data_IF_461054610505
#
_entry.id   IF_461054610505
#
_cell.length_a   1.000
_cell.length_b   1.000
_cell.length_c   1.000
_cell.angle_alpha   90.00
_cell.angle_beta   90.00
_cell.angle_gamma   90.00
#
_symmetry.space_group_name_H-M   'P 1'
#
loop_
_entity.id
_entity.type
_entity.pdbx_description
1 polymer ?
#
# COMPACT_ATOMS: atom_id res chain seq x y z
N UNK A 1 -46.92 3.30 -26.52
CA UNK A 1 -46.42 2.34 -26.10
C UNK A 1 -45.15 2.76 -25.37
N UNK A 2 -45.59 2.72 -23.94
CA UNK A 2 -44.48 3.65 -23.31
C UNK A 2 -44.04 2.18 -22.10
N UNK A 3 -42.93 1.87 -22.80
CA UNK A 3 -41.57 1.17 -21.92
C UNK A 3 -40.75 2.55 -20.62
N UNK A 4 -41.43 2.01 -19.52
CA UNK A 4 -40.69 2.73 -18.02
C UNK A 4 -39.27 1.66 -18.13
N UNK A 5 -38.22 2.32 -18.64
CA UNK A 5 -37.24 1.40 -18.12
C UNK A 5 -37.12 1.55 -16.41
N UNK A 6 -36.81 0.57 -16.00
CA UNK A 6 -36.36 1.01 -14.74
C UNK A 6 -34.90 1.24 -14.24
N UNK A 7 -34.61 2.61 -13.39
CA UNK A 7 -33.36 2.39 -13.31
C UNK A 7 -32.93 1.66 -12.29
N UNK A 8 -32.28 0.67 -13.14
CA UNK A 8 -30.83 0.12 -12.24
C UNK A 8 -30.02 0.66 -11.10
N UNK A 9 -30.98 0.84 -9.55
CA UNK A 9 -29.98 1.50 -8.55
C UNK A 9 -28.60 0.49 -8.50
N UNK A 10 -27.17 1.19 -9.05
CA UNK A 10 -26.34 0.13 -8.85
C UNK A 10 -25.92 0.75 -7.68
N UNK A 11 -26.14 -0.16 -6.61
CA UNK A 11 -25.87 -0.14 -5.09
C UNK A 11 -24.42 0.52 -5.00
N UNK A 12 -24.38 1.29 -4.44
CA UNK A 12 -23.31 1.98 -3.23
C UNK A 12 -22.93 0.71 -2.42
N UNK A 13 -21.80 0.08 -2.55
CA UNK A 13 -21.35 -1.55 -2.19
C UNK A 13 -20.49 -2.04 -2.18
N UNK A 14 -20.12 -2.11 -3.47
CA UNK A 14 -18.81 -2.84 -3.93
C UNK A 14 -17.36 -2.51 -3.60
N UNK A 15 -16.92 -1.32 -3.61
CA UNK A 15 -15.70 -0.73 -3.93
C UNK A 15 -14.26 -1.27 -2.84
N UNK A 16 -15.30 -1.83 -1.58
CA UNK A 16 -14.20 -2.40 -0.46
C UNK A 16 -14.17 -3.94 -0.05
N UNK A 17 -14.64 -4.68 -1.07
CA UNK A 17 -15.09 -6.08 -1.34
C UNK A 17 -13.23 -6.51 -1.24
N UNK A 18 -12.90 -7.65 -0.70
CA UNK A 18 -11.68 -7.91 -1.01
C UNK A 18 -12.24 -9.15 -2.36
N UNK A 19 -11.87 -9.18 -3.49
CA UNK A 19 -12.61 -9.93 -4.34
C UNK A 19 -12.12 -11.28 -3.77
N UNK A 20 -13.37 -12.05 -4.03
CA UNK A 20 -13.29 -13.58 -3.21
C UNK A 20 -12.18 -14.86 -3.74
N UNK A 21 -12.03 -13.75 -4.85
CA UNK A 21 -11.02 -14.29 -6.02
C UNK A 21 -9.31 -14.15 -5.41
N UNK A 22 -9.12 -13.24 -5.04
CA UNK A 22 -7.88 -13.26 -4.69
C UNK A 22 -7.48 -14.22 -3.39
N UNK A 23 -8.53 -14.32 -2.44
CA UNK A 23 -8.65 -15.29 -0.89
C UNK A 23 -8.81 -16.60 -1.43
N UNK A 24 -9.36 -16.82 -2.72
CA UNK A 24 -9.49 -18.21 -3.23
C UNK A 24 -8.41 -18.85 -3.79
N UNK A 25 -7.43 -18.02 -4.60
CA UNK A 25 -6.29 -17.92 -5.23
C UNK A 25 -5.41 -18.57 -4.13
N UNK A 26 -5.49 -17.47 -3.03
CA UNK A 26 -4.02 -17.46 -2.24
C UNK A 26 -4.27 -18.65 -0.98
N UNK A 27 -5.59 -19.53 -0.88
CA UNK A 27 -6.20 -20.57 -0.65
C UNK A 27 -5.94 -21.83 -1.10
N UNK A 28 -5.78 -21.94 -2.19
CA UNK A 28 -6.53 -23.40 -3.47
C UNK A 28 -5.44 -22.96 -4.49
N UNK A 29 -4.33 -22.37 -4.37
CA UNK A 29 -3.03 -22.36 -4.76
C UNK A 29 -1.73 -21.99 -4.48
N UNK A 30 -1.04 -23.67 -3.61
CA UNK A 30 -0.07 -23.20 -2.48
C UNK A 30 0.79 -22.91 -3.16
N UNK A 31 1.39 -23.43 -4.24
CA UNK A 31 2.27 -22.65 -5.26
C UNK A 31 2.75 -21.18 -5.33
N UNK A 32 1.28 -20.12 -5.24
CA UNK A 32 1.51 -19.22 -5.88
C UNK A 32 2.52 -18.59 -5.21
N UNK A 33 3.27 -17.73 -5.89
CA UNK A 33 4.49 -17.12 -5.34
C UNK A 33 4.03 -15.40 -4.79
N UNK A 34 3.88 -15.35 -4.08
CA UNK A 34 2.96 -13.91 -3.19
C UNK A 34 4.56 -13.14 -3.21
N UNK A 35 5.51 -13.31 -3.75
CA UNK A 35 6.38 -12.25 -3.88
C UNK A 35 7.19 -12.23 -5.21
N UNK A 36 5.76 -12.43 -5.87
CA UNK A 36 6.47 -12.28 -7.35
C UNK A 36 6.11 -10.64 -8.42
N UNK A 37 7.25 -10.64 -8.75
CA UNK A 37 7.62 -9.15 -8.85
C UNK A 37 7.02 -8.71 -10.43
N UNK A 38 6.40 -7.98 -10.88
CA UNK A 38 5.84 -7.65 -12.07
C UNK A 38 4.38 -6.09 -11.82
N UNK A 39 4.29 -6.13 -13.15
CA UNK A 39 3.17 -4.93 -13.50
C UNK A 39 3.87 -2.88 -13.01
N UNK A 40 2.92 -2.82 -12.24
CA UNK A 40 2.80 -1.23 -12.49
C UNK A 40 2.96 -0.86 -10.75
N UNK A 41 2.43 -1.97 -9.71
CA UNK A 41 2.69 -1.82 -8.49
C UNK A 41 4.19 -2.88 -7.64
N UNK A 42 4.83 -3.51 -8.94
CA UNK A 42 5.87 -4.42 -7.98
C UNK A 42 5.11 -5.64 -7.23
N UNK A 43 4.57 -5.01 -6.41
CA UNK A 43 4.40 -6.57 -5.84
C UNK A 43 2.63 -6.58 -5.48
N UNK A 44 1.72 -7.85 -5.07
CA UNK A 44 0.44 -7.28 -4.93
C UNK A 44 0.32 -7.29 -3.33
N UNK A 45 1.54 -7.02 -2.77
CA UNK A 45 1.03 -6.39 -1.06
C UNK A 45 1.54 -4.80 -1.38
N UNK A 46 2.47 -4.70 -2.51
CA UNK A 46 2.06 -3.24 -2.72
C UNK A 46 1.35 -2.15 -3.84
N UNK A 47 0.43 -3.12 -4.81
CA UNK A 47 -0.53 -2.89 -4.37
C UNK A 47 -2.03 -2.77 -3.86
N UNK A 48 -2.00 -3.66 -2.62
CA UNK A 48 -2.91 -4.07 -2.30
C UNK A 48 -2.90 -2.74 -0.94
N UNK A 49 -1.46 -2.44 -0.93
CA UNK A 49 -1.30 -1.11 -0.03
C UNK A 49 -1.49 0.09 -0.34
N UNK A 50 -1.15 0.34 -1.78
CA UNK A 50 -2.53 1.45 -2.42
C UNK A 50 -3.59 1.87 -2.25
N UNK A 51 -4.40 0.71 -2.79
CA UNK A 51 -5.71 0.67 -2.43
C UNK A 51 -6.33 0.35 -1.63
N UNK A 52 -5.72 0.74 -0.20
CA UNK A 52 -6.04 0.32 0.97
C UNK A 52 -6.25 -0.82 1.48
N UNK A 53 -6.31 -2.24 0.70
CA UNK A 53 -7.41 -3.34 1.20
C UNK A 53 -6.52 -4.14 2.46
N UNK A 54 -6.86 -3.74 3.55
CA UNK A 54 -6.22 -3.89 4.52
C UNK A 54 -6.20 -5.17 4.81
N UNK A 55 -7.53 -5.89 4.54
CA UNK A 55 -7.57 -7.79 4.96
C UNK A 55 -6.62 -8.31 3.69
N UNK A 56 -6.50 -7.95 2.54
CA UNK A 56 -5.76 -8.65 1.66
C UNK A 56 -4.61 -8.30 2.13
N UNK A 57 -4.19 -7.40 2.68
CA UNK A 57 -2.18 -7.03 3.40
C UNK A 57 -2.35 -7.78 4.43
N UNK A 58 -3.20 -8.19 5.33
CA UNK A 58 -3.22 -8.99 6.23
C UNK A 58 -2.64 -10.77 5.45
N UNK A 59 -3.67 -10.54 5.00
CA UNK A 59 -3.73 -12.34 4.04
C UNK A 59 -2.03 -12.34 3.50
N UNK A 60 -1.70 -11.23 2.85
CA UNK A 60 -0.66 -11.66 2.02
C UNK A 60 0.55 -12.29 3.36
N UNK A 61 0.60 -11.24 4.18
CA UNK A 61 1.68 -11.25 4.76
C UNK A 61 1.55 -12.45 6.05
N UNK A 62 0.09 -12.81 5.58
CA UNK A 62 0.30 -14.36 6.58
C UNK A 62 0.60 -15.19 5.58
N UNK A 63 0.71 -15.43 4.44
CA UNK A 63 1.09 -16.13 3.16
C UNK A 63 2.76 -16.20 3.39
N UNK A 64 3.50 -14.90 3.75
CA UNK A 64 4.81 -14.63 4.15
C UNK A 64 5.01 -13.90 2.85
N UNK A 65 4.28 -12.77 2.17
CA UNK A 65 4.87 -11.76 1.56
C UNK A 65 5.62 -10.90 2.26
N UNK A 66 6.99 -10.80 1.90
CA UNK A 66 8.30 -9.82 2.01
C UNK A 66 7.72 -8.06 1.84
N UNK A 67 7.98 -7.59 3.19
CA UNK A 67 6.87 -6.41 3.39
C UNK A 67 8.53 -4.52 3.21
N UNK A 68 9.41 -5.45 2.82
CA UNK A 68 10.47 -4.61 2.26
C UNK A 68 10.74 -4.86 0.98
N UNK A 69 10.15 -5.67 -0.23
CA UNK A 69 10.49 -5.78 -1.48
C UNK A 69 10.49 -4.26 -1.91
N UNK A 70 11.43 -3.95 -2.17
CA UNK A 70 11.72 -3.04 -3.35
C UNK A 70 10.98 -3.10 -4.58
N UNK A 71 9.97 -2.39 -5.07
CA UNK A 71 10.00 -2.45 -6.72
C UNK A 71 8.43 -1.53 -6.99
N UNK A 72 8.40 -1.86 -8.30
CA UNK A 72 6.96 -1.50 -8.96
C UNK A 72 7.30 0.67 -8.54
N UNK A 73 6.23 1.37 -8.88
CA UNK A 73 6.46 3.09 -8.86
C UNK A 73 6.28 3.78 -7.16
N UNK A 74 5.83 2.66 -6.38
CA UNK A 74 5.87 3.00 -5.28
C UNK A 74 7.03 2.98 -3.41
N UNK A 75 8.14 1.87 -4.26
CA UNK A 75 9.00 1.43 -4.20
C UNK A 75 9.10 0.67 -2.69
N UNK A 76 8.06 0.55 -2.15
CA UNK A 76 8.00 -0.27 -0.42
C UNK A 76 6.18 -0.17 -0.45
N UNK A 77 5.38 -0.90 -0.46
CA UNK A 77 3.80 -1.28 0.26
C UNK A 77 4.08 -0.22 1.56
N UNK A 78 5.03 0.37 2.23
CA UNK A 78 4.96 1.54 3.06
C UNK A 78 4.10 2.72 2.44
N UNK A 79 5.30 2.81 1.50
CA UNK A 79 5.51 4.41 0.77
C UNK A 79 4.13 4.18 -0.30
N UNK A 80 3.65 3.16 -0.27
CA UNK A 80 2.36 3.12 -1.45
C UNK A 80 0.98 3.69 -0.46
N UNK A 81 1.53 3.03 0.98
CA UNK A 81 -0.05 3.14 2.31
C UNK A 81 0.12 4.87 2.37
N UNK A 82 1.09 5.69 2.67
CA UNK A 82 1.12 6.72 3.08
C UNK A 82 1.15 7.57 1.80
N UNK A 83 1.49 7.43 0.35
CA UNK A 83 1.40 8.00 -0.84
C UNK A 83 -0.49 8.11 -0.54
N UNK A 84 -1.04 7.26 -0.95
CA UNK A 84 -2.67 7.25 -0.68
C UNK A 84 -2.95 7.55 0.26
N UNK A 85 -2.27 7.82 2.25
CA UNK A 85 -3.15 8.53 2.97
C UNK A 85 -3.81 7.52 3.65
N UNK A 86 -3.80 6.09 4.06
CA UNK A 86 -3.96 4.93 4.70
C UNK A 86 -3.49 4.66 5.65
N UNK A 87 -3.69 5.47 6.99
CA UNK A 87 -2.73 5.31 7.79
C UNK A 87 -3.41 4.20 9.05
N UNK A 88 -4.55 3.80 8.96
CA UNK A 88 -4.35 2.72 9.64
C UNK A 88 -3.60 1.45 9.25
N UNK A 89 -3.50 1.60 7.72
CA UNK A 89 -2.63 0.66 7.06
C UNK A 89 -1.19 0.96 7.30
N UNK A 90 -0.51 2.10 7.36
CA UNK A 90 0.79 2.49 7.55
C UNK A 90 1.28 1.72 8.90
N UNK A 91 0.44 2.18 9.65
CA UNK A 91 0.20 1.77 11.06
C UNK A 91 0.81 0.16 11.68
N UNK A 92 -0.58 -1.18 10.59
CA UNK A 92 -0.42 -2.36 10.30
C UNK A 92 1.04 -2.55 9.74
N UNK A 93 1.29 -2.23 8.68
CA UNK A 93 2.42 -2.34 8.10
C UNK A 93 3.93 -2.12 8.77
N UNK A 94 3.80 -1.13 9.63
CA UNK A 94 4.98 -0.60 10.59
C UNK A 94 4.97 -1.59 11.82
N UNK A 95 3.95 -2.27 12.71
CA UNK A 95 3.62 -2.89 13.06
C UNK A 95 4.15 -4.59 12.67
N UNK A 96 4.38 -4.78 11.74
CA UNK A 96 4.43 -5.94 10.87
C UNK A 96 5.67 -5.68 10.33
N UNK A 97 6.80 -4.82 11.17
CA UNK A 97 8.38 -4.73 10.35
C UNK A 97 8.46 -4.16 9.16
N UNK A 98 7.74 -3.68 8.68
CA UNK A 98 8.14 -2.48 7.16
C UNK A 98 8.70 -1.18 7.70
N UNK A 99 10.05 -1.23 7.32
CA UNK A 99 10.63 -0.21 7.31
C UNK A 99 10.21 0.89 5.94
N UNK A 100 10.83 1.95 6.00
CA UNK A 100 11.00 3.20 5.01
C UNK A 100 11.98 2.64 4.37
N UNK A 101 12.20 2.49 2.98
CA UNK A 101 13.27 2.56 2.39
C UNK A 101 14.80 3.51 3.05
N UNK A 102 14.69 3.35 4.45
CA UNK A 102 15.54 4.32 5.25
C UNK A 102 17.28 3.70 5.57
N UNK A 103 17.08 2.67 5.29
CA UNK A 103 19.10 1.87 5.96
C UNK A 103 19.92 3.18 5.33
N UNK A 104 19.47 3.80 4.25
CA UNK A 104 20.83 4.86 3.83
C UNK A 104 20.49 6.42 3.83
N UNK A 105 19.56 7.44 4.01
CA UNK A 105 19.01 8.41 4.15
C UNK A 105 18.41 8.84 5.04
N UNK A 106 19.35 10.08 5.38
CA UNK A 106 18.36 10.69 6.37
C UNK A 106 17.29 11.86 6.23
N UNK A 107 16.67 11.45 5.08
CA UNK A 107 15.74 12.59 4.21
C UNK A 107 15.30 11.86 3.47
N UNK A 108 13.31 12.01 3.12
CA UNK A 108 13.08 11.78 2.13
C UNK A 108 13.85 11.52 0.37
N UNK A 109 13.63 10.58 -0.30
CA UNK A 109 14.36 10.60 -1.61
C UNK A 109 13.13 11.63 -2.35
N UNK A 110 14.24 12.60 -2.50
CA UNK A 110 13.58 13.89 -3.89
C UNK A 110 13.41 13.19 -5.07
N UNK A 111 13.87 12.28 -5.21
CA UNK A 111 13.97 11.67 -6.80
C UNK A 111 13.02 10.55 -6.92
N UNK A 112 12.46 10.23 -6.13
CA UNK A 112 11.50 9.14 -6.13
C UNK A 112 10.09 10.08 -5.89
N UNK A 113 10.00 11.56 -4.96
CA UNK A 113 9.60 12.06 -4.61
C UNK A 113 9.00 12.93 -5.83
N UNK A 114 9.34 13.34 -7.03
CA UNK A 114 9.46 14.31 -8.31
C UNK A 114 8.76 12.94 -8.83
N UNK A 115 8.91 11.20 -8.80
CA UNK A 115 7.39 10.53 -9.26
C UNK A 115 6.75 10.84 -9.12
N UNK A 116 6.23 11.09 -7.32
CA UNK A 116 5.02 10.93 -6.98
C UNK A 116 4.07 12.15 -7.14
N UNK A 117 5.23 13.25 -7.33
CA UNK A 117 4.42 14.55 -7.68
C UNK A 117 3.75 14.43 -8.87
N UNK A 118 4.69 13.72 -9.91
CA UNK A 118 4.11 13.91 -11.58
C UNK A 118 2.06 12.95 -11.20
N UNK A 119 2.37 11.39 -10.62
CA UNK A 119 1.66 10.93 -10.67
C UNK A 119 0.74 11.17 -10.11
N UNK A 120 0.74 10.97 -8.65
CA UNK A 120 -0.22 11.46 -7.15
C UNK A 120 -0.31 13.09 -6.57
N UNK A 121 0.59 13.61 -7.00
CA UNK A 121 0.19 15.52 -6.88
C UNK A 121 0.90 15.73 -5.66
N UNK A 122 1.01 16.62 -5.62
CA UNK A 122 1.60 17.77 -4.66
C UNK A 122 0.98 17.03 -2.85
N UNK A 123 -0.43 16.69 -3.01
CA UNK A 123 -0.81 16.39 -1.29
C UNK A 123 0.16 14.95 -1.61
N UNK A 124 0.60 13.90 -2.09
CA UNK A 124 0.78 12.68 -1.77
C UNK A 124 2.26 13.35 -1.30
N UNK A 125 3.27 13.85 -1.91
CA UNK A 125 4.01 14.67 -1.48
C UNK A 125 4.31 15.03 -0.44
N UNK A 126 3.52 15.73 0.17
CA UNK A 126 2.70 16.12 1.27
C UNK A 126 2.53 15.32 2.62
N UNK A 127 2.01 14.39 2.25
CA UNK A 127 1.76 13.55 3.14
C UNK A 127 3.27 12.52 3.59
N UNK A 128 3.51 12.21 2.40
CA UNK A 128 4.80 11.48 2.89
C UNK A 128 5.87 11.93 3.27
N UNK A 129 6.18 13.14 2.88
CA UNK A 129 7.15 14.45 4.07
C UNK A 129 6.99 14.27 5.79
N UNK A 130 5.37 14.76 5.51
CA UNK A 130 4.57 14.70 6.96
C UNK A 130 4.80 13.51 7.67
N UNK A 131 4.41 12.07 7.04
CA UNK A 131 4.91 10.86 7.81
C UNK A 131 6.34 10.64 8.20
N UNK A 132 7.13 11.28 7.57
CA UNK A 132 8.56 10.70 7.48
C UNK A 132 9.05 12.04 8.60
N UNK A 133 8.56 13.05 8.66
CA UNK A 133 9.13 13.88 9.51
C UNK A 133 8.66 13.74 11.44
N UNK A 134 7.38 13.07 11.20
CA UNK A 134 6.43 12.77 12.59
C UNK A 134 7.12 11.53 12.91
N UNK A 135 6.92 10.24 11.95
CA UNK A 135 7.07 8.82 12.59
C UNK A 135 8.62 8.82 12.53
N UNK A 136 9.45 8.66 12.39
CA UNK A 136 11.11 8.85 12.13
C UNK A 136 11.78 9.77 12.92
N UNK A 137 11.35 10.92 13.31
CA UNK A 137 12.11 11.41 14.42
C UNK A 137 11.45 11.42 15.32
N UNK A 138 10.67 10.51 15.69
CA UNK A 138 10.40 10.16 17.27
C UNK A 138 11.03 8.63 17.37
N UNK A 139 11.15 7.81 16.28
CA UNK A 139 11.78 6.21 16.40
C UNK A 139 13.77 7.16 16.49
N UNK A 140 14.08 8.00 16.03
CA UNK A 140 15.47 8.04 16.33
C UNK A 140 15.75 8.91 17.31
N UNK A 141 14.99 9.96 18.36
CA UNK A 141 14.88 9.98 19.82
C UNK A 141 14.76 9.10 20.62
N UNK A 142 13.75 7.88 20.09
CA UNK A 142 13.71 6.52 20.93
C UNK A 142 15.32 5.64 21.24
N UNK A 143 15.52 5.58 20.32
CA UNK A 143 16.99 5.04 20.00
C UNK A 143 18.26 5.47 20.96
N UNK A 144 18.02 7.08 21.22
CA UNK A 144 19.27 7.67 21.46
C UNK A 144 18.92 7.59 23.11
N UNK A 145 18.32 6.68 24.03
CA UNK A 145 17.90 6.79 25.12
C UNK A 145 18.45 5.84 26.55
#
# INVERSE_FOLDING_TARGET
MHAKAKGVSVVEGDIFRIPETAKCLLEHCPDINVNAQGGFFGTALQAAAYFGRTLLVKLLLDKGANINVRGGNYQSALNAAVVRGCWDLVEILVKAGATPDCQLQQQPDEEWLKSVLEKDGRGAVERYRKFWEVEMKERERSCSG
#
